data_IF_885600627819
#
_entry.id   IF_885600627819
#
_cell.length_a   1.000
_cell.length_b   1.000
_cell.length_c   1.000
_cell.angle_alpha   90.00
_cell.angle_beta   90.00
_cell.angle_gamma   90.00
#
_symmetry.space_group_name_H-M   'P 1'
#
loop_
_entity.id
_entity.type
_entity.pdbx_description
1 polymer ?
#
# COMPACT_ATOMS: atom_id res chain seq x y z
N UNK A 1 -0.36 -31.96 -43.43
CA UNK A 1 -1.07 -30.83 -43.31
C UNK A 1 -0.98 -30.74 -41.69
N UNK A 2 0.19 -29.49 -41.77
CA UNK A 2 -0.04 -29.29 -40.13
C UNK A 2 -0.57 -28.15 -40.28
N UNK A 3 -1.02 -28.09 -38.64
CA UNK A 3 -2.11 -26.90 -38.18
C UNK A 3 -1.42 -26.56 -37.15
N UNK A 4 -1.21 -25.00 -38.03
CA UNK A 4 -0.76 -23.82 -37.27
C UNK A 4 -1.89 -23.52 -36.51
N UNK A 5 -1.57 -24.04 -34.53
CA UNK A 5 -2.52 -23.18 -33.83
C UNK A 5 -1.75 -21.67 -33.63
N UNK A 6 -2.39 -21.11 -34.27
CA UNK A 6 -2.49 -19.60 -33.93
C UNK A 6 -2.17 -19.08 -32.90
N UNK A 7 -1.31 -18.55 -31.98
CA UNK A 7 -1.20 -18.11 -30.78
C UNK A 7 -2.88 -16.89 -30.54
N UNK A 8 -3.76 -17.05 -29.60
CA UNK A 8 -4.25 -16.17 -28.91
C UNK A 8 -3.45 -14.96 -28.16
N UNK A 9 -3.07 -13.91 -29.16
CA UNK A 9 -3.15 -12.38 -28.82
C UNK A 9 -3.64 -11.74 -27.31
N UNK A 10 -2.72 -11.45 -26.37
CA UNK A 10 -2.60 -10.63 -25.56
C UNK A 10 -4.37 -9.86 -24.93
N UNK A 11 -4.94 -9.39 -25.75
CA UNK A 11 -6.82 -9.14 -25.64
C UNK A 11 -7.59 -10.49 -24.46
N UNK A 12 -6.91 -11.60 -24.81
CA UNK A 12 -8.44 -12.65 -24.34
C UNK A 12 -7.63 -12.61 -22.60
N UNK A 13 -6.56 -12.28 -22.25
CA UNK A 13 -6.24 -12.56 -20.95
C UNK A 13 -6.58 -10.64 -19.69
N UNK A 14 -6.70 -10.22 -20.73
CA UNK A 14 -7.34 -8.78 -20.31
C UNK A 14 -8.90 -8.72 -19.76
N UNK A 15 -9.73 -9.49 -20.84
CA UNK A 15 -10.62 -10.37 -20.92
C UNK A 15 -11.68 -10.74 -20.07
N UNK A 16 -10.41 -11.31 -19.42
CA UNK A 16 -11.01 -12.54 -18.49
C UNK A 16 -10.61 -11.81 -17.29
N UNK A 17 -10.24 -11.07 -17.04
CA UNK A 17 -10.33 -10.15 -15.78
C UNK A 17 -10.61 -8.78 -15.03
N UNK A 18 -11.20 -8.27 -16.42
CA UNK A 18 -12.16 -6.78 -16.46
C UNK A 18 -12.88 -6.91 -15.45
N UNK A 19 -13.65 -7.99 -15.13
CA UNK A 19 -14.55 -7.77 -14.04
C UNK A 19 -14.48 -7.10 -12.48
N UNK A 20 -13.21 -7.86 -12.20
CA UNK A 20 -12.38 -8.06 -11.51
C UNK A 20 -11.83 -6.49 -11.13
N UNK A 21 -11.28 -5.56 -12.20
CA UNK A 21 -10.86 -4.51 -12.38
C UNK A 21 -11.93 -3.26 -11.90
N UNK A 22 -12.96 -3.81 -12.97
CA UNK A 22 -14.27 -3.07 -12.29
C UNK A 22 -14.52 -2.78 -11.22
N UNK A 23 -15.26 -3.94 -10.84
CA UNK A 23 -14.85 -4.23 -9.06
C UNK A 23 -14.27 -3.41 -8.09
N UNK A 24 -13.23 -3.75 -7.94
CA UNK A 24 -11.78 -3.01 -7.67
C UNK A 24 -11.76 -1.44 -7.84
N UNK A 25 -11.94 -1.02 -8.78
CA UNK A 25 -12.09 0.57 -8.93
C UNK A 25 -13.18 0.90 -8.64
N UNK A 26 -14.53 0.76 -8.50
CA UNK A 26 -15.54 1.05 -7.53
C UNK A 26 -15.19 0.96 -5.91
N UNK A 27 -14.85 -0.29 -5.69
CA UNK A 27 -14.41 -0.08 -4.63
C UNK A 27 -13.19 0.42 -3.69
N UNK A 28 -12.58 0.62 -4.76
CA UNK A 28 -11.29 1.74 -4.49
C UNK A 28 -11.82 3.09 -4.10
N UNK A 29 -12.33 4.12 -4.91
CA UNK A 29 -13.27 4.89 -5.33
C UNK A 29 -14.48 4.66 -4.20
N UNK A 30 -15.19 4.05 -3.36
CA UNK A 30 -15.76 3.86 -2.07
C UNK A 30 -14.64 4.24 -0.92
N UNK A 31 -13.78 3.19 -1.40
CA UNK A 31 -12.52 3.59 0.36
C UNK A 31 -11.67 4.69 0.38
N UNK A 32 -11.45 5.49 -0.93
CA UNK A 32 -11.22 6.69 -1.01
C UNK A 32 -11.90 7.66 -0.61
N UNK A 33 -12.98 8.27 -0.67
CA UNK A 33 -14.36 8.64 -0.07
C UNK A 33 -14.38 8.70 1.62
N UNK A 34 -14.02 7.39 2.24
CA UNK A 34 -14.36 7.24 3.01
C UNK A 34 -13.02 7.44 4.14
N UNK A 35 -12.33 7.75 3.29
CA UNK A 35 -10.79 7.64 3.82
C UNK A 35 -10.50 9.05 4.65
N UNK A 36 -10.76 10.21 3.53
CA UNK A 36 -10.96 11.92 3.99
C UNK A 36 -12.06 11.99 4.92
N UNK A 37 -13.47 11.26 4.03
CA UNK A 37 -14.64 12.07 4.67
C UNK A 37 -14.62 11.81 6.49
N UNK A 38 -14.30 10.78 7.01
CA UNK A 38 -14.02 10.21 8.30
C UNK A 38 -13.58 11.19 8.75
N UNK A 39 -12.48 11.72 8.81
CA UNK A 39 -11.46 12.83 9.49
C UNK A 39 -12.39 14.03 9.62
N UNK A 40 -12.82 14.37 8.55
CA UNK A 40 -13.72 15.85 8.30
C UNK A 40 -14.49 15.92 8.85
N UNK A 41 -15.57 14.44 9.11
CA UNK A 41 -16.70 14.15 9.60
C UNK A 41 -16.45 14.41 11.65
N UNK A 42 -15.33 13.61 11.75
CA UNK A 42 -14.85 13.73 13.23
C UNK A 42 -14.28 15.05 14.13
N UNK A 43 -14.06 15.77 12.70
CA UNK A 43 -13.87 17.11 13.30
C UNK A 43 -15.00 18.47 13.91
N UNK A 44 -16.23 17.76 13.07
CA UNK A 44 -17.52 18.77 13.05
C UNK A 44 -18.68 18.21 13.96
N UNK A 45 -18.13 16.59 14.57
CA UNK A 45 -18.64 15.67 16.01
C UNK A 45 -17.74 16.34 17.56
N UNK A 46 -16.28 17.16 17.19
CA UNK A 46 -15.63 17.33 18.35
C UNK A 46 -14.99 16.09 18.59
N UNK A 47 -14.58 15.31 17.54
CA UNK A 47 -13.66 14.57 18.57
C UNK A 47 -12.21 15.07 18.02
N UNK A 48 -11.78 14.53 19.39
CA UNK A 48 -10.10 14.54 18.84
C UNK A 48 -9.07 14.17 18.48
N UNK A 49 -8.16 14.80 18.14
CA UNK A 49 -6.95 14.05 17.11
C UNK A 49 -6.73 12.96 17.34
N UNK A 50 -6.42 12.20 18.90
CA UNK A 50 -6.09 11.05 19.52
C UNK A 50 -7.17 10.15 19.10
N UNK A 51 -8.54 10.60 19.47
CA UNK A 51 -9.50 9.64 19.10
C UNK A 51 -9.17 9.07 17.75
N UNK A 52 -9.94 9.93 16.69
CA UNK A 52 -9.05 9.83 15.17
C UNK A 52 -7.93 8.90 15.19
N UNK A 53 -6.85 9.01 15.76
CA UNK A 53 -5.44 8.06 15.84
C UNK A 53 -5.86 6.82 16.45
N UNK A 54 -7.01 6.36 17.35
CA UNK A 54 -7.17 5.64 17.72
C UNK A 54 -7.76 4.52 16.37
N UNK A 55 -9.25 5.57 16.33
CA UNK A 55 -10.01 4.95 15.23
C UNK A 55 -9.03 4.66 14.31
N UNK A 56 -7.98 5.07 13.67
CA UNK A 56 -7.31 4.79 12.35
C UNK A 56 -6.21 3.52 12.97
N UNK A 57 -5.77 3.25 13.90
CA UNK A 57 -4.75 2.19 14.65
C UNK A 57 -5.99 0.68 14.50
N UNK A 58 -7.16 1.07 14.83
CA UNK A 58 -7.48 -0.23 14.69
C UNK A 58 -7.93 -0.57 13.75
N UNK A 59 -8.02 0.35 12.47
CA UNK A 59 -8.33 -0.28 11.25
C UNK A 59 -7.24 -0.95 10.86
N UNK A 60 -6.06 -0.66 10.99
CA UNK A 60 -5.04 -1.04 10.47
C UNK A 60 -4.39 -2.30 11.33
N UNK A 61 -4.93 -3.13 12.50
CA UNK A 61 -5.26 -4.10 13.44
C UNK A 61 -6.32 -4.70 13.07
N UNK A 62 -7.38 -4.24 12.24
CA UNK A 62 -7.83 -4.86 11.63
C UNK A 62 -8.05 -5.97 10.46
N UNK A 63 -7.04 -4.90 9.21
CA UNK A 63 -6.27 -5.51 8.35
C UNK A 63 -4.99 -6.03 8.56
N UNK A 64 -4.29 -6.42 10.01
CA UNK A 64 -3.28 -7.33 10.34
C UNK A 64 -4.57 -9.03 10.77
N UNK A 65 -5.24 -8.69 11.25
CA UNK A 65 -5.93 -9.71 11.70
C UNK A 65 -6.35 -10.41 10.75
N UNK A 66 -7.65 -9.20 9.12
CA UNK A 66 -8.05 -9.88 8.48
C UNK A 66 -7.05 -10.66 7.69
N UNK A 67 -5.65 -10.26 7.71
CA UNK A 67 -4.92 -11.26 6.34
C UNK A 67 -4.69 -12.47 6.80
N UNK A 68 -4.99 -12.71 7.80
CA UNK A 68 -4.80 -14.05 8.44
C UNK A 68 -6.22 -15.08 8.58
N UNK A 69 -7.68 -14.46 8.43
CA UNK A 69 -8.25 -14.50 8.79
C UNK A 69 -8.86 -15.26 7.12
N UNK A 70 -8.64 -14.41 6.43
CA UNK A 70 -9.42 -14.79 4.99
C UNK A 70 -8.87 -15.50 4.21
N UNK A 71 -7.51 -16.45 4.95
CA UNK A 71 -6.61 -17.49 3.68
C UNK A 71 -7.71 -18.60 3.92
N UNK A 72 -8.16 -18.53 5.47
CA UNK A 72 -9.02 -19.85 5.64
C UNK A 72 -10.69 -19.96 4.88
N UNK A 73 -11.22 -18.62 5.17
CA UNK A 73 -12.38 -18.79 4.56
C UNK A 73 -12.14 -18.47 2.74
N UNK A 74 -11.26 -18.49 1.95
CA UNK A 74 -11.14 -18.75 1.36
C UNK A 74 -11.00 -19.63 0.08
N UNK A 75 -10.67 -20.74 1.57
CA UNK A 75 -10.25 -22.14 1.06
C UNK A 75 -11.45 -22.77 1.11
N UNK A 76 -12.33 -22.28 1.83
CA UNK A 76 -13.76 -23.03 2.17
C UNK A 76 -14.61 -22.75 1.17
N UNK A 77 -14.62 -21.64 0.96
CA UNK A 77 -15.94 -21.10 0.46
C UNK A 77 -15.85 -20.39 -1.52
N UNK A 78 -14.39 -20.05 -1.60
CA UNK A 78 -14.07 -19.69 -2.88
C UNK A 78 -14.37 -18.18 -2.91
N UNK A 79 -13.68 -17.74 -4.06
CA UNK A 79 -13.34 -16.26 -4.14
C UNK A 79 -14.31 -15.25 -4.00
N UNK A 80 -14.82 -15.73 -5.15
CA UNK A 80 -16.37 -15.13 -5.05
C UNK A 80 -17.74 -14.51 -4.16
N UNK A 81 -17.74 -15.41 -3.61
CA UNK A 81 -18.44 -15.54 -2.35
C UNK A 81 -17.84 -14.72 -0.71
N UNK A 82 -16.50 -14.97 -0.80
CA UNK A 82 -15.72 -14.10 -0.13
C UNK A 82 -15.50 -12.44 -0.53
N UNK A 83 -15.74 -12.01 -1.49
CA UNK A 83 -15.28 -10.84 -2.19
C UNK A 83 -16.69 -10.38 -1.42
N UNK A 84 -17.91 -11.01 -2.26
CA UNK A 84 -18.89 -10.32 -1.91
C UNK A 84 -19.81 -10.26 -0.49
N UNK A 85 -19.11 -11.43 0.56
CA UNK A 85 -19.56 -11.00 1.72
C UNK A 85 -19.01 -10.06 2.62
N UNK A 86 -17.55 -9.66 1.95
CA UNK A 86 -16.57 -8.73 2.71
C UNK A 86 -17.33 -7.55 1.86
N UNK A 87 -17.40 -7.13 0.80
CA UNK A 87 -17.91 -6.20 0.26
C UNK A 87 -19.28 -5.48 0.80
N UNK A 88 -19.66 -6.67 0.83
CA UNK A 88 -21.13 -6.41 1.59
C UNK A 88 -21.04 -5.48 3.39
N UNK A 89 -19.65 -6.65 4.10
CA UNK A 89 -19.99 -5.98 5.08
C UNK A 89 -19.04 -4.67 4.86
N UNK A 90 -18.04 -4.52 4.42
CA UNK A 90 -17.73 -3.45 4.42
C UNK A 90 -18.44 -1.85 3.94
N UNK A 91 -19.61 -2.23 2.75
CA UNK A 91 -20.47 -1.65 2.44
C UNK A 91 -21.85 -1.03 4.18
N UNK A 92 -21.89 -1.79 4.80
CA UNK A 92 -22.73 -2.04 6.12
C UNK A 92 -22.19 -1.27 7.16
N UNK A 93 -20.25 -1.41 7.03
CA UNK A 93 -19.69 -0.73 8.19
C UNK A 93 -19.41 0.70 8.01
N UNK A 94 -19.61 1.28 6.36
CA UNK A 94 -19.72 2.54 6.37
C UNK A 94 -20.58 3.22 6.55
N UNK A 95 -22.36 2.84 6.54
CA UNK A 95 -23.31 3.25 6.60
C UNK A 95 -23.59 3.14 8.20
N UNK A 96 -22.93 2.24 9.11
CA UNK A 96 -23.05 2.25 10.87
C UNK A 96 -22.28 3.70 11.36
N UNK A 97 -21.46 4.04 10.50
CA UNK A 97 -20.53 4.86 10.84
C UNK A 97 -20.96 6.41 10.90
N UNK A 98 -21.90 6.47 9.95
CA UNK A 98 -22.88 7.63 9.70
C UNK A 98 -23.62 7.83 11.15
N UNK A 99 -24.22 6.36 11.48
CA UNK A 99 -25.76 6.70 12.51
C UNK A 99 -24.78 6.30 14.30
N UNK A 100 -23.99 5.57 14.13
CA UNK A 100 -23.20 5.64 15.37
C UNK A 100 -21.79 6.67 15.79
N UNK A 101 -22.25 7.98 15.73
CA UNK A 101 -20.98 8.73 15.99
C UNK A 101 -20.89 8.84 17.26
N UNK A 102 -19.61 7.75 17.61
CA UNK A 102 -18.96 7.64 18.68
C UNK A 102 -17.34 7.30 18.46
N UNK A 103 -16.16 7.20 19.09
CA UNK A 103 -15.36 6.83 18.78
C UNK A 103 -15.12 5.90 19.10
N UNK A 104 -15.40 4.92 20.41
CA UNK A 104 -15.71 3.65 20.48
C UNK A 104 -16.33 3.06 19.46
N UNK A 105 -17.40 3.12 18.78
CA UNK A 105 -18.03 2.46 17.68
C UNK A 105 -17.35 2.70 16.47
N UNK A 106 -16.83 3.64 15.98
CA UNK A 106 -15.85 4.00 15.00
C UNK A 106 -14.83 3.28 15.09
N UNK A 107 -13.86 3.32 16.47
CA UNK A 107 -13.02 2.62 16.21
C UNK A 107 -13.51 1.43 16.02
N UNK A 108 -14.06 0.08 16.26
CA UNK A 108 -14.84 -1.36 16.38
C UNK A 108 -15.39 -1.13 14.81
N UNK A 109 -15.99 -0.18 14.23
CA UNK A 109 -16.45 -0.53 12.86
C UNK A 109 -15.18 -0.44 12.04
N UNK A 110 -14.05 0.41 12.12
CA UNK A 110 -13.26 0.51 11.70
C UNK A 110 -12.23 -0.62 11.73
N UNK A 111 -12.10 -1.36 12.59
CA UNK A 111 -11.34 -2.64 12.97
C UNK A 111 -12.49 -3.21 11.74
N UNK A 112 -13.38 -3.86 11.64
CA UNK A 112 -14.24 -4.50 10.76
C UNK A 112 -14.15 -4.52 9.60
N UNK A 113 -13.70 -3.27 8.69
CA UNK A 113 -13.25 -2.51 7.81
C UNK A 113 -12.27 -2.94 7.48
N UNK A 114 -11.24 -2.72 8.48
CA UNK A 114 -10.03 -3.46 8.14
C UNK A 114 -9.74 -4.68 7.61
N UNK A 115 -10.51 -5.76 8.20
CA UNK A 115 -10.15 -6.89 8.00
C UNK A 115 -10.90 -7.39 6.34
N UNK A 116 -12.27 -6.76 6.21
CA UNK A 116 -12.66 -6.63 4.87
C UNK A 116 -11.81 -6.12 3.64
N UNK A 117 -11.12 -5.19 4.23
CA UNK A 117 -9.94 -4.47 3.49
C UNK A 117 -8.93 -5.30 3.07
N UNK A 118 -7.86 -5.52 3.87
CA UNK A 118 -7.30 -6.60 3.76
C UNK A 118 -7.67 -8.11 3.28
N UNK A 119 -8.87 -8.58 3.43
CA UNK A 119 -9.29 -9.99 2.36
C UNK A 119 -9.40 -9.54 1.47
N UNK A 120 -10.11 -8.34 0.68
CA UNK A 120 -10.52 -7.97 -0.37
C UNK A 120 -9.31 -7.76 -1.48
N UNK A 121 -7.98 -7.41 -0.79
CA UNK A 121 -6.89 -7.47 -1.22
C UNK A 121 -6.18 -8.81 -1.38
N UNK A 122 -6.73 -9.88 -0.70
CA UNK A 122 -5.76 -11.23 -0.48
C UNK A 122 -6.67 -11.85 -1.64
N UNK A 123 -8.22 -11.95 -1.43
CA UNK A 123 -8.84 -12.75 -2.82
C UNK A 123 -8.71 -11.87 -4.46
N UNK A 124 -8.40 -10.84 -4.26
CA UNK A 124 -7.87 -9.68 -5.80
C UNK A 124 -6.64 -10.52 -6.37
N UNK A 125 -5.91 -10.45 -5.60
CA UNK A 125 -4.66 -10.65 -5.83
C UNK A 125 -4.49 -11.86 -6.55
N UNK A 126 -4.87 -12.72 -5.40
CA UNK A 126 -4.64 -14.11 -5.86
C UNK A 126 -5.53 -14.87 -6.70
N UNK A 127 -6.74 -13.96 -6.93
CA UNK A 127 -7.60 -14.02 -8.51
C UNK A 127 -6.35 -14.02 -9.76
N UNK A 128 -5.78 -12.73 -9.66
CA UNK A 128 -5.11 -12.11 -10.45
C UNK A 128 -3.78 -12.96 -10.68
N UNK A 129 -3.49 -13.39 -10.28
CA UNK A 129 -2.17 -14.13 -10.06
C UNK A 129 -2.52 -15.71 -10.70
N UNK A 130 -4.01 -15.88 -10.59
CA UNK A 130 -4.11 -17.69 -11.16
C UNK A 130 -4.44 -17.04 -12.13
N UNK A 131 -4.61 -15.86 -12.90
CA UNK A 131 -5.53 -15.21 -14.63
C UNK A 131 -4.01 -15.14 -15.30
N UNK A 132 -2.69 -15.02 -14.49
CA UNK A 132 -1.78 -13.89 -15.26
C UNK A 132 -0.83 -15.07 -15.52
N UNK A 133 -0.09 -14.90 -16.66
CA UNK A 133 0.75 -15.73 -17.20
C UNK A 133 1.87 -14.87 -17.21
N UNK A 134 3.24 -15.89 -17.55
CA UNK A 134 4.61 -15.10 -17.16
C UNK A 134 4.36 -14.03 -17.68
N UNK A 135 3.52 -13.70 -19.31
CA UNK A 135 4.05 -12.49 -19.87
C UNK A 135 3.52 -11.54 -19.71
N UNK A 136 2.27 -11.98 -19.02
CA UNK A 136 0.74 -11.13 -19.25
C UNK A 136 0.46 -10.17 -17.38
N UNK A 137 1.75 -10.87 -16.51
CA UNK A 137 1.47 -10.73 -15.17
C UNK A 137 1.86 -9.12 -14.56
N UNK A 138 3.01 -8.83 -15.19
CA UNK A 138 4.10 -7.39 -14.87
C UNK A 138 2.53 -6.67 -15.78
N UNK A 139 1.54 -6.50 -16.35
CA UNK A 139 0.99 -6.04 -17.25
C UNK A 139 -0.51 -5.83 -16.63
N UNK A 140 -0.98 -6.69 -15.91
CA UNK A 140 -1.81 -6.86 -15.23
C UNK A 140 -1.87 -6.56 -13.25
N UNK A 141 -0.74 -6.60 -13.02
CA UNK A 141 -0.35 -5.91 -11.89
C UNK A 141 -0.05 -3.87 -11.75
N UNK A 142 0.59 -3.97 -13.34
CA UNK A 142 0.48 -2.50 -13.59
C UNK A 142 -0.99 -1.88 -13.26
N UNK A 143 -1.81 -2.70 -14.02
CA UNK A 143 -3.30 -2.04 -14.41
C UNK A 143 -3.89 -2.45 -12.72
N UNK A 144 -3.88 -2.82 -12.00
CA UNK A 144 -3.50 -3.12 -10.46
C UNK A 144 -3.63 -1.97 -10.02
N UNK A 145 -2.62 -1.72 -9.90
CA UNK A 145 -1.90 -0.55 -9.06
C UNK A 145 -2.26 0.91 -9.52
N UNK A 146 -2.45 0.94 -10.79
CA UNK A 146 -2.99 2.03 -10.89
C UNK A 146 -4.19 2.17 -11.06
N UNK A 147 -5.45 1.38 -10.84
CA UNK A 147 -6.78 1.04 -10.53
C UNK A 147 -6.70 1.58 -8.80
N UNK A 148 -5.98 1.01 -8.27
CA UNK A 148 -5.63 1.42 -6.44
C UNK A 148 -5.34 2.97 -6.37
N UNK A 149 -4.59 3.27 -7.37
CA UNK A 149 -4.04 5.04 -6.84
C UNK A 149 -5.07 5.76 -7.28
N UNK A 150 -5.51 5.73 -8.95
CA UNK A 150 -6.51 6.51 -9.03
C UNK A 150 -7.85 6.61 -8.53
N UNK A 151 -8.61 4.99 -8.56
CA UNK A 151 -9.41 4.96 -7.58
C UNK A 151 -9.21 5.33 -6.16
N UNK A 152 -8.44 5.77 -5.26
CA UNK A 152 -8.69 6.65 -3.97
C UNK A 152 -8.47 7.80 -4.80
N UNK A 153 -7.37 8.11 -5.47
CA UNK A 153 -7.55 9.57 -5.52
C UNK A 153 -9.06 10.51 -6.06
N UNK A 154 -9.65 9.97 -7.15
CA UNK A 154 -11.19 10.36 -7.47
C UNK A 154 -11.93 9.87 -6.48
N UNK A 155 -11.85 8.87 -5.25
CA UNK A 155 -12.48 8.92 -4.13
C UNK A 155 -12.48 9.94 -3.24
N UNK A 156 -11.37 10.15 -3.09
CA UNK A 156 -11.03 11.42 -1.92
C UNK A 156 -11.82 12.70 -2.68
N UNK A 157 -11.72 12.96 -4.32
CA UNK A 157 -12.31 14.07 -4.56
C UNK A 157 -13.83 14.06 -4.58
N UNK A 158 -14.49 12.87 -4.50
CA UNK A 158 -15.78 12.91 -4.24
C UNK A 158 -16.38 13.65 -3.09
N UNK A 159 -15.70 13.62 -1.60
CA UNK A 159 -15.62 14.27 -1.08
C UNK A 159 -16.49 16.10 -0.71
N UNK A 160 -16.46 16.83 -2.33
CA UNK A 160 -16.35 18.00 -2.38
C UNK A 160 -17.72 17.56 -3.05
N UNK A 161 -18.84 16.80 -3.49
CA UNK A 161 -19.99 16.80 -4.18
C UNK A 161 -21.14 17.15 -3.41
N UNK A 162 -20.87 17.03 -2.07
CA UNK A 162 -22.10 17.11 -1.26
C UNK A 162 -21.02 17.19 0.42
N UNK A 163 -22.24 18.13 1.12
CA UNK A 163 -21.79 17.97 2.44
C UNK A 163 -21.38 17.24 3.21
N UNK A 164 -20.11 17.64 3.93
CA UNK A 164 -19.60 16.34 5.34
C UNK A 164 -19.97 16.17 5.81
N UNK A 165 -21.13 16.71 6.59
CA UNK A 165 -22.12 16.84 8.10
C UNK A 165 -23.04 15.83 7.87
N UNK A 166 -23.41 15.56 6.33
CA UNK A 166 -24.52 14.80 6.32
C UNK A 166 -24.39 13.55 5.87
N UNK A 167 -25.36 12.77 5.75
CA UNK A 167 -24.86 11.18 5.43
C UNK A 167 -24.69 10.88 4.49
N UNK A 168 -25.14 11.68 3.07
CA UNK A 168 -24.90 11.78 1.68
C UNK A 168 -23.62 11.12 1.49
N UNK A 169 -22.37 11.37 1.95
CA UNK A 169 -21.30 10.57 1.69
C UNK A 169 -20.79 9.38 1.68
N UNK A 170 -21.63 9.31 3.04
CA UNK A 170 -21.56 8.08 3.19
C UNK A 170 -22.26 6.66 2.85
N UNK A 171 -23.48 7.19 2.16
CA UNK A 171 -24.28 6.39 1.21
C UNK A 171 -23.47 6.44 -0.15
N UNK A 172 -23.26 7.33 -0.20
CA UNK A 172 -22.36 7.27 -1.81
C UNK A 172 -21.26 6.26 -1.80
N UNK A 173 -20.23 6.53 -0.50
CA UNK A 173 -19.42 5.53 -0.12
C UNK A 173 -19.70 4.07 -0.47
N UNK A 174 -20.78 3.80 0.68
CA UNK A 174 -21.73 2.70 0.63
C UNK A 174 -22.02 1.68 -0.88
N UNK A 175 -22.90 2.90 -1.19
CA UNK A 175 -23.59 2.35 -2.92
C UNK A 175 -22.09 1.86 -3.92
N UNK A 176 -20.77 2.71 -3.92
CA UNK A 176 -19.62 2.34 -4.88
C UNK A 176 -19.49 1.45 -3.80
N UNK A 177 -19.37 0.45 -3.48
CA UNK A 177 -18.69 -0.41 -2.54
C UNK A 177 -19.51 -1.51 -2.95
N UNK A 178 -20.83 -1.44 -2.83
CA UNK A 178 -21.93 -2.19 -2.92
C UNK A 178 -22.15 -2.52 -4.61
N UNK A 179 -21.76 -1.68 -5.46
CA UNK A 179 -21.71 -1.93 -6.78
C UNK A 179 -20.71 -2.67 -7.48
N UNK A 180 -19.39 -2.61 -6.80
CA UNK A 180 -18.59 -2.94 -6.68
C UNK A 180 -18.63 -5.28 -6.53
N UNK A 181 -19.41 -5.85 -6.40
CA UNK A 181 -19.90 -6.71 -6.05
C UNK A 181 -20.67 -7.25 -7.37
N UNK A 182 -21.22 -6.41 -8.23
CA UNK A 182 -21.63 -6.06 -9.37
C UNK A 182 -20.93 -6.96 -10.41
N UNK A 183 -19.93 -6.89 -10.75
CA UNK A 183 -19.12 -7.14 -12.26
C UNK A 183 -18.38 -8.23 -11.37
N UNK A 184 -17.87 -8.38 -10.10
CA UNK A 184 -17.07 -9.88 -9.65
C UNK A 184 -18.07 -10.92 -9.61
N UNK A 185 -19.60 -10.77 -9.27
CA UNK A 185 -20.41 -11.80 -8.89
C UNK A 185 -20.68 -12.43 -10.18
N UNK A 186 -20.93 -11.68 -11.11
CA UNK A 186 -21.27 -12.01 -12.68
C UNK A 186 -20.40 -12.13 -13.41
N UNK A 187 -18.72 -12.12 -12.93
CA UNK A 187 -17.43 -13.08 -13.78
C UNK A 187 -17.63 -14.47 -13.16
N UNK A 188 -17.87 -15.84 -14.48
CA UNK A 188 -17.94 -17.28 -14.42
C UNK A 188 -16.26 -17.32 -14.91
N UNK A 189 -16.07 -18.03 -12.84
CA UNK A 189 -14.52 -18.75 -12.98
C UNK A 189 -14.46 -19.27 -11.65
N UNK A 190 -14.31 -20.52 -11.63
CA UNK A 190 -13.86 -20.95 -10.86
C UNK A 190 -11.95 -20.49 -10.32
N UNK A 191 -11.82 -20.20 -9.13
CA UNK A 191 -10.09 -19.87 -8.96
C UNK A 191 -9.73 -21.02 -8.20
N UNK A 192 -8.52 -21.33 -8.55
CA UNK A 192 -7.70 -22.58 -7.81
C UNK A 192 -7.44 -22.10 -6.50
N UNK A 193 -7.21 -23.40 -5.30
CA UNK A 193 -6.87 -23.11 -3.93
C UNK A 193 -5.50 -22.37 -3.95
N UNK A 194 -5.51 -21.12 -2.54
CA UNK A 194 -3.95 -20.97 -2.65
C UNK A 194 -3.43 -21.65 -1.61
N UNK A 195 -2.46 -21.90 -2.78
CA UNK A 195 -1.07 -22.36 -1.96
C UNK A 195 -0.70 -22.70 -0.58
N UNK A 196 -0.23 -23.13 -0.10
CA UNK A 196 0.34 -23.42 1.67
C UNK A 196 1.84 -22.45 1.47
N UNK A 197 1.90 -21.46 1.21
CA UNK A 197 3.53 -21.12 1.31
C UNK A 197 4.17 -21.48 2.69
N UNK A 198 4.95 -22.19 2.58
CA UNK A 198 6.09 -21.12 3.96
C UNK A 198 6.12 -20.45 4.67
N UNK A 199 6.55 -20.38 5.60
CA UNK A 199 5.96 -19.43 6.72
C UNK A 199 8.04 -19.06 7.41
N UNK A 200 8.37 -17.99 6.58
CA UNK A 200 9.65 -17.44 7.68
C UNK A 200 9.30 -16.94 8.85
N UNK A 201 10.10 -17.51 9.98
CA UNK A 201 9.83 -16.66 11.51
C UNK A 201 10.61 -15.25 11.10
N UNK A 202 9.57 -14.58 11.87
CA UNK A 202 10.19 -13.04 12.02
C UNK A 202 11.85 -13.18 12.79
N UNK A 203 11.91 -14.02 13.72
CA UNK A 203 13.30 -13.67 14.02
C UNK A 203 14.36 -14.35 13.04
N UNK A 204 14.21 -15.34 12.21
CA UNK A 204 15.10 -15.81 11.29
C UNK A 204 15.07 -14.86 10.07
N UNK A 205 14.27 -13.53 10.27
CA UNK A 205 13.94 -12.80 8.80
C UNK A 205 15.24 -11.58 9.56
N UNK A 206 14.72 -11.46 10.89
CA UNK A 206 15.63 -9.96 11.33
C UNK A 206 17.27 -10.43 11.58
N UNK A 207 17.15 -11.96 12.17
CA UNK A 207 19.01 -12.15 11.93
C UNK A 207 19.47 -12.14 10.64
N UNK A 208 18.75 -12.50 9.64
CA UNK A 208 19.46 -12.35 8.27
C UNK A 208 19.54 -10.86 7.71
N UNK A 209 18.72 -9.93 7.65
CA UNK A 209 18.52 -8.55 7.30
C UNK A 209 17.39 -7.41 8.28
N UNK A 210 18.54 -7.41 9.19
CA UNK A 210 18.03 -6.37 10.31
C UNK A 210 17.34 -5.10 9.45
N UNK A 211 18.42 -4.46 8.82
CA UNK A 211 18.41 -3.38 8.29
C UNK A 211 16.83 -3.23 7.22
N UNK A 212 16.58 -4.57 6.68
CA UNK A 212 15.36 -4.01 6.07
C UNK A 212 14.05 -4.17 6.85
N UNK A 213 14.03 -5.01 8.27
CA UNK A 213 13.04 -5.55 9.02
C UNK A 213 13.02 -4.36 9.72
N UNK A 214 13.80 -3.19 10.54
CA UNK A 214 13.74 -2.27 11.10
C UNK A 214 12.84 -1.16 10.03
N UNK A 215 13.96 -1.14 8.93
CA UNK A 215 13.84 -0.10 8.17
C UNK A 215 11.92 0.15 7.15
N UNK A 216 11.60 -1.42 6.86
CA UNK A 216 10.29 -1.52 6.67
C UNK A 216 9.07 -1.12 7.70
N UNK A 217 9.56 -1.51 9.34
CA UNK A 217 8.83 -1.07 10.21
C UNK A 217 8.09 0.47 10.27
N UNK A 218 9.61 1.22 10.63
CA UNK A 218 9.73 2.57 10.47
C UNK A 218 9.42 3.30 9.37
N UNK A 219 9.86 2.98 7.89
CA UNK A 219 9.19 3.26 6.77
C UNK A 219 6.88 2.85 6.65
N UNK A 220 7.09 2.19 7.15
CA UNK A 220 5.60 1.80 6.77
C UNK A 220 5.01 2.55 8.01
N UNK A 221 5.24 2.98 9.43
CA UNK A 221 5.25 4.16 10.18
C UNK A 221 4.69 5.41 9.29
N UNK A 222 5.76 5.78 8.57
CA UNK A 222 5.96 7.48 8.02
C UNK A 222 4.68 7.14 6.49
N UNK A 223 4.33 5.93 6.35
CA UNK A 223 3.74 5.90 5.18
C UNK A 223 2.09 5.58 5.84
N UNK A 224 1.88 4.79 6.18
CA UNK A 224 0.58 4.81 7.63
C UNK A 224 -0.03 6.18 7.83
N UNK A 225 1.12 6.88 8.82
CA UNK A 225 0.71 8.12 8.92
C UNK A 225 0.38 9.60 8.40
N UNK A 226 1.29 9.44 7.06
CA UNK A 226 0.52 10.07 5.37
C UNK A 226 -0.23 9.78 5.01
N UNK A 227 -1.25 8.73 5.00
CA UNK A 227 -2.49 8.08 4.24
C UNK A 227 -3.52 8.13 5.49
N UNK A 228 -3.01 7.96 6.44
CA UNK A 228 -4.30 8.04 7.51
C UNK A 228 -4.63 9.76 8.26
N UNK A 229 -3.37 10.06 8.72
CA UNK A 229 -3.44 11.19 9.65
C UNK A 229 -3.57 12.56 8.92
N UNK A 230 -2.95 12.75 7.70
CA UNK A 230 -3.11 13.88 6.58
C UNK A 230 -3.92 14.59 6.64
N UNK A 231 -5.27 13.98 6.40
CA UNK A 231 -6.64 14.68 6.55
C UNK A 231 -6.73 15.25 8.42
N UNK A 232 -6.54 14.70 8.91
CA UNK A 232 -6.33 14.94 10.53
C UNK A 232 -5.43 16.05 11.16
N UNK A 233 -4.51 15.85 10.44
CA UNK A 233 -3.69 17.46 10.42
C UNK A 233 -4.64 18.18 9.48
N UNK A 234 -5.19 18.13 8.46
CA UNK A 234 -5.77 19.30 7.80
C UNK A 234 -7.05 19.81 8.55
N UNK A 235 -7.50 18.76 9.30
CA UNK A 235 -8.73 19.55 9.90
C UNK A 235 -8.24 20.49 11.47
N UNK A 236 -7.52 19.85 12.17
CA UNK A 236 -6.61 20.61 12.92
C UNK A 236 -5.55 21.78 12.73
N UNK A 237 -5.46 21.79 11.59
CA UNK A 237 -4.93 22.79 10.89
C UNK A 237 -6.04 24.24 10.53
N UNK A 238 -7.14 23.68 10.93
CA UNK A 238 -8.89 24.92 10.36
C UNK A 238 -8.64 24.71 8.65
N UNK A 239 -8.05 23.50 7.73
CA UNK A 239 -8.22 23.84 6.31
C UNK A 239 -9.63 23.31 6.05
N UNK A 240 -10.03 24.44 5.05
CA UNK A 240 -10.89 23.93 3.91
C UNK A 240 -10.96 22.48 3.38
N UNK A 241 -12.52 20.95 3.36
CA UNK A 241 -12.14 20.04 2.78
C UNK A 241 -11.53 20.36 1.73
N UNK A 242 -11.53 20.99 0.75
CA UNK A 242 -10.96 21.46 -0.51
C UNK A 242 -9.11 21.28 -0.68
N UNK A 243 -8.47 21.90 0.49
CA UNK A 243 -7.43 22.20 0.64
C UNK A 243 -6.96 20.99 1.17
N UNK A 244 -7.44 20.21 2.04
CA UNK A 244 -7.40 18.85 2.75
C UNK A 244 -7.28 17.99 1.73
N UNK A 245 -7.95 18.07 0.49
CA UNK A 245 -8.56 17.05 -1.01
C UNK A 245 -6.93 17.28 -1.37
N UNK A 246 -6.27 18.46 -1.82
CA UNK A 246 -6.04 18.59 -2.58
C UNK A 246 -4.37 18.38 -1.52
N UNK A 247 -4.01 18.66 -0.39
CA UNK A 247 -2.26 18.04 0.62
C UNK A 247 -2.96 16.62 0.57
N UNK A 248 -4.11 15.96 0.68
CA UNK A 248 -3.75 14.36 0.83
C UNK A 248 -3.14 13.61 -0.59
N UNK A 249 -3.83 14.21 -1.83
CA UNK A 249 -3.92 14.01 -3.28
C UNK A 249 -2.91 14.17 -3.46
N UNK A 250 -1.88 15.30 -3.19
CA UNK A 250 -0.33 15.93 -3.41
C UNK A 250 0.60 14.87 -3.32
N UNK A 251 0.31 13.98 -2.32
CA UNK A 251 1.22 13.01 -2.02
C UNK A 251 1.31 11.59 -2.81
N UNK A 252 0.30 11.33 -2.97
CA UNK A 252 -0.09 10.17 -3.94
C UNK A 252 0.75 10.76 -5.00
N UNK A 253 0.20 11.52 -5.89
CA UNK A 253 0.80 12.36 -6.96
C UNK A 253 2.42 12.20 -6.98
N UNK A 254 2.67 12.78 -5.97
CA UNK A 254 4.66 12.58 -5.92
C UNK A 254 4.84 11.07 -5.62
N UNK A 255 4.26 10.31 -5.25
CA UNK A 255 4.61 9.07 -5.08
C UNK A 255 4.57 8.32 -6.41
N UNK A 256 3.89 8.82 -7.46
CA UNK A 256 3.40 8.04 -8.37
C UNK A 256 4.60 8.52 -9.98
N UNK A 257 5.11 10.04 -9.56
CA UNK A 257 6.43 10.68 -10.37
C UNK A 257 7.33 9.78 -9.60
N UNK A 258 7.95 9.71 -8.79
CA UNK A 258 9.22 8.82 -8.41
C UNK A 258 9.67 7.67 -7.86
N UNK A 259 8.38 6.91 -7.95
CA UNK A 259 8.27 5.55 -7.87
C UNK A 259 9.11 4.51 -8.77
N UNK A 260 9.19 5.38 -10.38
CA UNK A 260 10.23 4.38 -11.10
C UNK A 260 11.70 4.84 -11.10
N UNK A 261 11.74 6.23 -11.21
CA UNK A 261 12.88 6.99 -11.61
C UNK A 261 14.07 6.56 -10.01
N UNK A 262 13.71 6.90 -8.62
CA UNK A 262 14.25 6.13 -7.55
C UNK A 262 14.27 4.39 -7.52
N UNK A 263 13.29 3.90 -8.46
CA UNK A 263 13.70 2.19 -8.18
C UNK A 263 15.08 1.80 -9.55
N UNK A 264 14.99 2.68 -10.81
CA UNK A 264 16.22 2.56 -11.62
C UNK A 264 17.49 3.00 -10.73
N UNK A 265 17.03 4.09 -10.22
CA UNK A 265 18.43 5.01 -8.88
C UNK A 265 19.11 3.61 -8.43
N UNK A 266 18.26 3.10 -7.45
CA UNK A 266 18.14 2.18 -6.89
C UNK A 266 19.16 0.43 -7.23
N UNK A 267 18.75 0.29 -8.49
CA UNK A 267 19.41 -0.56 -9.34
C UNK A 267 20.73 -0.35 -9.97
N UNK A 268 20.71 1.20 -9.52
CA UNK A 268 22.07 1.37 -10.37
C UNK A 268 23.20 1.71 -9.26
N UNK A 269 23.00 2.06 -8.09
CA UNK A 269 23.77 2.23 -6.82
C UNK A 269 23.44 1.04 -6.08
N UNK A 270 24.65 1.49 -4.91
CA UNK A 270 24.15 0.54 -3.67
C UNK A 270 22.99 0.79 -2.97
N UNK A 271 22.23 -0.04 -2.77
CA UNK A 271 20.75 0.20 -2.74
C UNK A 271 20.38 0.76 -1.27
N UNK A 272 21.42 0.16 0.12
CA UNK A 272 21.47 1.20 1.00
C UNK A 272 22.04 2.59 1.36
N UNK A 273 22.24 3.17 0.06
CA UNK A 273 22.99 4.11 0.25
C UNK A 273 22.13 5.21 -0.49
N UNK A 274 21.31 4.51 -1.63
CA UNK A 274 19.84 5.27 -2.09
C UNK A 274 18.39 5.64 -0.99
N UNK A 275 19.02 4.30 -0.17
CA UNK A 275 17.77 4.60 0.85
C UNK A 275 17.70 5.40 1.94
N UNK A 276 19.04 6.03 2.15
CA UNK A 276 19.81 6.59 3.14
C UNK A 276 19.68 7.75 2.56
N UNK A 277 20.19 8.12 1.25
CA UNK A 277 19.92 9.81 0.58
C UNK A 277 18.25 10.33 0.77
N UNK A 278 17.50 9.18 0.08
CA UNK A 278 16.03 9.46 0.25
C UNK A 278 15.53 9.31 1.62
N UNK A 279 15.49 8.80 2.50
CA UNK A 279 14.93 9.30 3.99
C UNK A 279 15.81 10.51 4.61
N UNK A 280 17.11 10.87 4.29
CA UNK A 280 17.31 11.90 4.68
C UNK A 280 17.02 13.24 3.45
N UNK A 281 16.21 12.72 2.42
CA UNK A 281 15.80 13.97 1.76
C UNK A 281 14.40 14.22 2.69
N UNK A 282 13.54 13.03 2.71
CA UNK A 282 12.37 13.46 3.47
C UNK A 282 12.29 13.84 5.19
N UNK A 283 13.69 13.22 5.56
CA UNK A 283 13.75 13.77 6.94
C UNK A 283 13.42 15.39 6.78
N UNK A 284 14.37 16.10 5.50
CA UNK A 284 14.59 17.42 5.27
C UNK A 284 13.40 18.08 5.49
N UNK A 285 12.72 17.56 4.44
CA UNK A 285 11.20 17.48 4.09
C UNK A 285 10.03 17.75 5.25
N UNK A 286 9.94 16.70 6.30
CA UNK A 286 9.26 17.16 7.32
C UNK A 286 9.78 17.62 8.25
N UNK A 287 11.13 18.28 8.66
CA UNK A 287 11.55 19.51 9.27
C UNK A 287 11.23 20.56 8.56
N UNK A 288 11.15 20.90 7.44
CA UNK A 288 10.93 22.31 6.91
C UNK A 288 9.06 22.09 7.37
N UNK A 289 8.50 21.18 7.12
CA UNK A 289 7.18 20.82 7.18
C UNK A 289 6.56 21.27 8.50
N UNK A 290 7.64 21.45 9.80
CA UNK A 290 7.38 21.63 10.78
C UNK A 290 7.52 23.19 11.41
N UNK A 291 8.07 23.90 10.28
CA UNK A 291 8.37 25.55 10.48
C UNK A 291 7.22 26.13 9.51
N UNK A 292 6.98 25.44 8.64
CA UNK A 292 5.72 26.06 7.58
C UNK A 292 4.52 26.49 8.50
N UNK A 293 3.85 27.67 8.46
CA UNK A 293 2.64 27.81 9.06
C UNK A 293 2.02 26.85 8.61
N UNK A 294 0.76 25.83 9.33
CA UNK A 294 -0.21 24.82 8.78
C UNK A 294 -0.96 25.55 7.53
N UNK A 295 -1.60 27.22 7.70
CA UNK A 295 -2.04 27.40 6.85
C UNK A 295 -1.57 27.41 5.23
N UNK A 296 -0.21 27.84 5.38
CA UNK A 296 0.63 28.29 4.08
C UNK A 296 -0.05 27.44 3.18
N UNK A 297 0.27 27.62 1.65
CA UNK A 297 -0.03 26.94 0.29
C UNK A 297 1.28 26.41 0.19
N UNK A 298 2.57 26.58 0.44
CA UNK A 298 3.61 26.03 0.51
C UNK A 298 3.68 24.54 0.89
N UNK A 299 2.93 24.11 1.97
CA UNK A 299 2.42 22.92 2.00
C UNK A 299 2.21 21.78 1.02
N UNK A 300 1.77 22.61 -0.06
CA UNK A 300 0.77 21.60 -1.18
C UNK A 300 2.23 20.67 -1.96
N UNK A 301 3.09 22.02 -2.42
CA UNK A 301 4.65 20.86 -3.16
C UNK A 301 5.47 20.25 -2.65
N UNK A 302 5.40 20.86 -0.94
CA UNK A 302 6.18 20.11 0.08
C UNK A 302 5.46 18.97 0.28
N UNK A 303 4.19 18.19 0.60
CA UNK A 303 3.66 17.60 0.92
C UNK A 303 3.80 16.78 -0.79
N UNK A 304 3.82 17.67 -1.96
CA UNK A 304 4.16 16.44 -3.10
C UNK A 304 5.10 15.85 -3.35
N UNK A 305 6.38 16.41 -2.94
CA UNK A 305 7.46 16.40 -2.83
C UNK A 305 7.99 15.03 -1.74
N UNK A 306 7.45 15.24 -0.49
CA UNK A 306 7.54 14.42 0.38
C UNK A 306 6.87 12.39 -0.01
N UNK A 307 5.88 12.77 -0.35
CA UNK A 307 5.28 11.60 -1.13
C UNK A 307 6.18 10.94 -1.85
N UNK A 308 6.89 11.71 -2.59
CA UNK A 308 7.54 11.31 -3.94
C UNK A 308 9.03 10.38 -2.99
N UNK A 309 8.84 10.83 -2.31
CA UNK A 309 10.26 10.21 -1.65
C UNK A 309 9.99 9.04 -0.92
N UNK A 310 8.76 9.34 -0.04
CA UNK A 310 8.25 8.53 1.15
C UNK A 310 7.60 6.87 0.35
N UNK A 311 6.70 7.21 -0.32
CA UNK A 311 6.16 6.51 -0.83
C UNK A 311 7.31 5.05 -1.42
N UNK A 312 8.06 5.38 -2.54
CA UNK A 312 8.83 4.31 -3.24
C UNK A 312 9.88 3.31 -1.71
N UNK A 313 10.02 4.21 -0.93
CA UNK A 313 11.19 3.14 -0.07
C UNK A 313 10.35 2.17 0.34
N UNK A 314 9.45 1.67 0.76
CA UNK A 314 8.87 0.62 0.89
C UNK A 314 9.08 -0.52 0.03
N UNK A 315 8.93 -0.53 -1.32
CA UNK A 315 9.79 -1.50 -2.20
C UNK A 315 11.27 -1.27 -2.39
N UNK A 316 11.58 -0.37 -2.02
CA UNK A 316 13.20 -0.61 -1.93
C UNK A 316 13.85 -1.26 -0.82
N UNK A 317 13.41 -1.49 0.78
CA UNK A 317 13.22 -2.11 1.64
C UNK A 317 12.70 -3.54 1.65
N UNK A 318 11.84 -3.66 0.59
CA UNK A 318 11.30 -5.12 -0.20
C UNK A 318 12.40 -5.86 -0.78
N UNK A 319 12.92 -4.97 -1.63
CA UNK A 319 13.76 -5.07 -2.65
C UNK A 319 15.40 -5.41 -1.70
N UNK A 320 15.72 -4.70 -0.99
CA UNK A 320 16.77 -4.76 -0.24
C UNK A 320 17.07 -6.26 0.43
N UNK A 321 15.53 -6.93 1.00
CA UNK A 321 15.48 -7.75 1.36
C UNK A 321 15.82 -9.31 0.70
N UNK A 322 14.95 -9.24 -0.43
CA UNK A 322 15.31 -9.85 -1.35
C UNK A 322 16.70 -10.02 -2.06
N UNK A 323 17.79 -9.07 -2.10
CA UNK A 323 19.31 -8.97 -2.24
C UNK A 323 20.05 -10.18 -1.44
N UNK A 324 19.75 -10.47 -0.05
CA UNK A 324 19.55 -11.11 1.43
C UNK A 324 19.07 -12.81 1.43
N UNK A 325 17.92 -12.67 0.64
CA UNK A 325 17.16 -13.85 0.73
C UNK A 325 16.72 -14.63 -0.39
N UNK A 326 17.34 -16.27 -0.45
CA UNK A 326 17.75 -17.23 -1.51
C UNK A 326 16.18 -17.08 -1.99
N UNK A 327 16.66 -16.97 -3.36
CA UNK A 327 14.58 -16.96 -4.58
C UNK A 327 13.75 -17.97 -3.73
N UNK A 328 14.26 -19.29 -3.17
CA UNK A 328 12.97 -20.03 -2.56
C UNK A 328 12.50 -19.28 -1.42
N UNK A 329 13.46 -19.16 -0.21
CA UNK A 329 12.43 -17.89 0.47
C UNK A 329 11.71 -16.99 0.23
N UNK A 330 12.20 -16.24 -0.95
CA UNK A 330 11.70 -15.07 -0.86
C UNK A 330 9.93 -14.53 -0.66
N UNK A 331 8.95 -15.73 -0.87
CA UNK A 331 7.74 -15.16 -0.38
C UNK A 331 7.17 -15.35 0.91
N UNK A 332 8.27 -16.52 1.93
CA UNK A 332 7.80 -16.43 2.76
C UNK A 332 8.59 -15.43 3.67
N UNK A 333 9.54 -14.72 3.32
CA UNK A 333 10.16 -13.35 4.00
C UNK A 333 9.29 -12.05 3.67
N UNK A 334 8.06 -12.36 2.29
CA UNK A 334 7.81 -11.31 1.88
C UNK A 334 6.43 -11.21 2.80
N UNK A 335 6.07 -12.27 3.65
CA UNK A 335 4.47 -12.91 4.33
C UNK A 335 5.41 -11.86 5.70
N UNK A 336 6.63 -12.19 6.23
CA UNK A 336 7.61 -11.51 7.17
C UNK A 336 7.25 -10.22 7.58
N UNK A 337 7.53 -9.63 6.39
CA UNK A 337 7.89 -8.35 5.75
C UNK A 337 6.45 -7.12 6.23
N UNK A 338 5.40 -7.84 5.92
CA UNK A 338 4.35 -7.71 5.90
C UNK A 338 3.83 -7.44 7.40
N UNK A 339 3.46 -9.00 8.42
CA UNK A 339 4.10 -8.96 9.61
C UNK A 339 4.65 -7.54 10.19
N UNK A 340 6.09 -7.59 9.92
CA UNK A 340 6.54 -5.76 10.58
C UNK A 340 6.15 -4.47 10.14
N UNK A 341 5.71 -4.96 8.77
CA UNK A 341 5.33 -3.63 8.35
C UNK A 341 3.89 -3.26 8.92
N UNK A 342 3.13 -4.13 9.29
CA UNK A 342 1.47 -3.82 9.93
C UNK A 342 2.40 -3.58 11.30
N UNK A 343 3.15 -3.40 12.04
CA UNK A 343 3.49 -3.14 13.24
C UNK A 343 3.77 -1.61 13.37
N UNK A 344 4.27 -1.08 12.32
CA UNK A 344 4.49 0.44 12.03
C UNK A 344 3.24 0.99 11.44
N UNK A 345 2.56 0.36 10.86
CA UNK A 345 0.92 1.17 10.54
C UNK A 345 0.34 0.84 11.74
N UNK A 346 0.15 0.35 12.48
CA UNK A 346 -0.68 0.03 13.57
C UNK A 346 -0.29 1.19 14.50
N UNK A 347 1.02 1.31 15.06
CA UNK A 347 1.57 2.58 16.00
C UNK A 347 1.61 4.24 15.72
N UNK A 348 1.41 4.51 13.94
CA UNK A 348 1.44 5.37 13.38
C UNK A 348 0.46 6.31 13.91
N UNK A 349 -1.19 5.92 13.51
CA UNK A 349 -1.96 6.80 13.65
C UNK A 349 -2.34 7.42 15.31
N UNK A 350 -1.75 6.14 16.37
CA UNK A 350 -2.18 6.58 17.96
C UNK A 350 -1.22 7.41 18.16
N UNK A 351 0.22 7.16 17.99
CA UNK A 351 1.41 8.30 17.97
C UNK A 351 1.51 9.57 17.76
N UNK A 352 0.89 9.47 16.31
CA UNK A 352 0.29 10.96 15.42
C UNK A 352 -1.11 11.63 16.03
N UNK A 353 -1.65 11.22 16.03
CA UNK A 353 -3.23 11.76 17.24
C UNK A 353 -2.43 12.13 18.54
N UNK A 354 -1.72 11.61 19.15
CA UNK A 354 -1.01 12.21 20.41
C UNK A 354 -0.12 13.43 20.68
N UNK A 355 0.34 12.91 19.28
CA UNK A 355 1.34 14.33 19.02
C UNK A 355 0.92 15.37 18.43
N UNK A 356 -0.17 15.35 17.86
CA UNK A 356 -1.35 16.24 17.44
C UNK A 356 -2.00 17.21 18.49
N UNK A 357 -2.38 16.18 19.28
CA UNK A 357 -3.18 16.76 20.75
C UNK A 357 -2.25 17.73 21.30
N UNK A 358 -0.97 17.00 21.81
CA UNK A 358 0.27 17.77 22.22
C UNK A 358 0.96 19.72 22.17
N UNK A 359 1.20 19.33 20.18
CA UNK A 359 1.66 20.04 19.73
C UNK A 359 1.21 20.99 19.03
N UNK A 360 -0.06 20.77 18.70
CA UNK A 360 -1.02 21.07 17.55
C UNK A 360 -0.77 20.36 16.23
N UNK A 361 -1.56 21.16 15.30
CA UNK A 361 -1.13 20.54 13.44
C UNK A 361 0.21 20.52 13.84
N UNK A 362 1.68 21.19 14.26
CA UNK A 362 2.73 20.67 14.10
C UNK A 362 3.55 19.33 14.67
N UNK A 363 2.71 18.76 15.23
CA UNK A 363 2.83 17.42 16.35
C UNK A 363 3.03 16.25 14.81
N UNK A 364 2.20 16.97 13.08
CA UNK A 364 2.50 15.93 12.79
C UNK A 364 3.65 15.30 11.83
N UNK A 365 4.34 16.61 11.63
CA UNK A 365 5.69 16.92 11.21
C UNK A 365 6.88 16.29 11.79
N UNK A 366 6.38 16.93 12.98
CA UNK A 366 7.56 16.67 14.04
C UNK A 366 7.23 14.87 14.16
N UNK A 367 6.46 14.28 14.49
CA UNK A 367 6.38 12.79 14.50
C UNK A 367 7.11 12.25 13.50
N UNK A 368 6.70 12.86 12.19
CA UNK A 368 7.36 12.20 11.03
C UNK A 368 8.77 12.32 10.56
N UNK A 369 9.23 13.30 10.94
CA UNK A 369 10.66 14.12 10.99
C UNK A 369 11.09 12.94 12.44
N UNK A 370 11.40 12.99 13.57
CA UNK A 370 11.74 12.45 14.65
C UNK A 370 11.66 10.68 14.30
N UNK A 371 10.65 9.86 13.29
CA UNK A 371 10.68 8.53 12.97
C UNK A 371 11.63 8.29 11.24
N UNK A 372 11.93 9.57 10.98
CA UNK A 372 12.68 9.43 9.76
C UNK A 372 14.42 9.81 10.49
N UNK A 373 14.29 10.17 11.45
CA UNK A 373 15.77 10.75 12.06
C UNK A 373 16.40 9.58 12.48
N UNK A 374 15.30 8.74 13.50
CA UNK A 374 15.50 7.12 13.45
C UNK A 374 16.23 5.99 12.69
N UNK A 375 15.22 6.78 11.34
CA UNK A 375 15.80 5.57 10.20
C UNK A 375 16.66 5.44 9.82
N UNK A 376 16.92 7.40 9.23
CA UNK A 376 18.27 7.73 8.67
C UNK A 376 19.90 7.36 10.00
N UNK A 377 19.66 7.62 10.88
CA UNK A 377 20.15 6.96 11.91
C UNK A 377 20.74 5.85 12.55
N UNK A 378 19.60 5.02 11.73
CA UNK A 378 19.88 3.57 12.20
C UNK A 378 20.24 3.39 10.61
N UNK A 379 20.12 3.69 9.67
CA UNK A 379 20.80 3.49 8.33
C UNK A 379 22.40 3.58 8.27
N UNK A 380 22.63 4.94 8.67
CA UNK A 380 23.86 5.29 9.10
C UNK A 380 24.79 4.10 9.20
N UNK A 381 24.17 3.73 10.73
CA UNK A 381 24.91 3.18 11.53
C UNK A 381 25.00 1.51 10.88
N UNK A 382 24.14 1.20 10.83
CA UNK A 382 24.18 -0.22 9.78
C UNK A 382 25.32 -0.29 8.60
N UNK A 383 25.47 0.81 7.99
CA UNK A 383 26.89 0.96 6.47
C UNK A 383 27.48 1.14 6.90
N UNK A 384 28.20 1.46 8.45
CA UNK A 384 29.28 1.18 8.77
C UNK A 384 29.71 -0.20 9.24
N UNK A 385 28.66 -1.06 9.97
CA UNK A 385 28.85 -2.31 10.41
C UNK A 385 28.74 -3.38 9.63
N UNK A 386 27.92 -3.20 8.61
CA UNK A 386 28.15 -4.60 7.07
C UNK A 386 28.28 -3.61 6.35
N UNK A 387 28.73 -4.29 5.13
CA UNK A 387 28.75 -3.73 3.27
C UNK A 387 27.35 -3.91 2.75
N UNK A 388 27.67 -3.25 1.84
CA UNK A 388 25.83 -3.24 0.99
C UNK A 388 26.31 -5.10 0.10
N UNK A 389 25.50 -5.36 -0.34
CA UNK A 389 25.41 -6.45 -1.44
C UNK A 389 26.47 -5.61 -2.46
N UNK A 390 27.23 -6.07 -3.44
CA UNK A 390 27.55 -6.12 -4.61
C UNK A 390 26.75 -5.65 -5.42
N UNK A 391 26.86 -4.88 -6.65
CA UNK A 391 25.50 -4.56 -7.65
C UNK A 391 25.45 -5.12 -8.65
N UNK A 392 26.16 -6.54 -8.90
CA UNK A 392 26.02 -7.75 -9.57
C UNK A 392 25.28 -8.67 -8.80
N UNK A 393 25.26 -8.53 -8.05
CA UNK A 393 23.85 -9.69 -6.81
C UNK A 393 22.81 -9.01 -6.36
N UNK A 394 22.48 -7.91 -6.68
CA UNK A 394 21.33 -7.01 -6.26
C UNK A 394 20.23 -7.16 -7.46
N UNK A 395 19.18 -7.79 -6.79
CA UNK A 395 17.80 -7.82 -7.61
C UNK A 395 17.47 -7.03 -8.22
N UNK A 396 16.75 -6.57 -9.44
CA UNK A 396 16.16 -5.79 -10.13
C UNK A 396 15.08 -5.53 -9.19
N UNK A 397 14.81 -4.22 -9.54
CA UNK A 397 13.56 -3.22 -8.09
C UNK A 397 11.81 -3.52 -9.06
N UNK A 398 11.60 -3.82 -8.32
CA UNK A 398 10.01 -3.48 -8.76
C UNK A 398 9.08 -3.24 -8.14
N UNK A 399 8.04 -2.37 -8.42
CA UNK A 399 7.23 -1.29 -7.80
C UNK A 399 6.11 -2.22 -6.65
N UNK A 400 6.55 -1.91 -5.53
CA UNK A 400 5.58 -2.51 -4.53
C UNK A 400 5.24 -2.01 -3.64
N UNK A 401 3.43 -1.77 -3.31
CA UNK A 401 3.03 -0.68 -1.77
C UNK A 401 3.15 -1.95 -0.90
N UNK A 402 3.21 -0.83 0.24
CA UNK A 402 3.27 -1.22 1.37
C UNK A 402 1.78 -2.13 1.75
N UNK A 403 0.47 -1.88 1.00
CA UNK A 403 -0.61 -2.64 1.33
C UNK A 403 -1.09 -3.81 0.31
N UNK A 404 0.06 -3.64 -0.91
CA UNK A 404 -0.02 -5.25 -1.09
C UNK A 404 0.46 -6.80 -0.46
N UNK A 405 -0.65 -7.39 -0.92
CA UNK A 405 -0.15 -8.71 -0.49
C UNK A 405 0.92 -9.22 -0.87
N UNK A 406 1.43 -10.89 0.44
CA UNK A 406 2.38 -11.35 0.29
C UNK A 406 2.40 -12.36 -1.11
N UNK A 407 1.30 -12.22 -2.40
CA UNK A 407 1.25 -13.07 -3.21
C UNK A 407 2.29 -11.92 -4.53
N UNK A 408 1.49 -10.63 -4.05
CA UNK A 408 2.00 -9.53 -4.83
C UNK A 408 3.79 -9.52 -5.10
N UNK A 409 4.19 -9.77 -3.73
CA UNK A 409 5.64 -9.42 -3.53
C UNK A 409 6.34 -10.85 -3.92
N UNK A 410 5.75 -11.76 -4.62
CA UNK A 410 6.05 -13.14 -4.76
C UNK A 410 6.43 -13.17 -6.41
N UNK A 411 5.90 -12.26 -7.12
CA UNK A 411 6.11 -12.10 -8.25
C UNK A 411 7.56 -12.16 -8.78
N UNK A 412 8.38 -11.61 -7.90
CA UNK A 412 9.99 -11.40 -8.10
C UNK A 412 10.56 -12.82 -8.38
N UNK A 413 9.68 -13.81 -8.88
CA UNK A 413 10.37 -14.82 -8.94
C UNK A 413 11.04 -14.91 -10.55
N UNK A 414 10.64 -14.31 -11.42
CA UNK A 414 10.62 -14.77 -13.18
C UNK A 414 11.05 -13.42 -13.63
N UNK A 415 11.69 -12.70 -13.55
CA UNK A 415 12.10 -11.63 -13.96
C UNK A 415 13.98 -11.89 -14.28
N UNK A 416 14.01 -13.04 -14.62
CA UNK A 416 15.75 -13.42 -15.02
C UNK A 416 15.51 -12.79 -16.31
N UNK A 417 16.32 -12.22 -16.59
CA UNK A 417 16.99 -11.93 -18.40
C UNK A 417 16.48 -12.85 -19.29
N UNK A 418 15.88 -12.40 -20.52
CA UNK A 418 16.05 -12.84 -21.95
C UNK A 418 17.24 -12.54 -22.68
N UNK A 419 17.86 -11.82 -22.06
CA UNK A 419 19.61 -11.50 -23.09
C UNK A 419 20.52 -12.47 -22.33
N UNK A 420 20.86 -12.85 -21.62
CA UNK A 420 21.35 -13.91 -20.81
C UNK A 420 21.55 -14.82 -21.32
N UNK A 421 20.52 -16.14 -21.94
CA UNK A 421 20.11 -16.85 -22.65
C UNK A 421 20.14 -16.55 -23.96
N UNK A 422 19.87 -15.43 -24.45
CA UNK A 422 20.25 -15.98 -25.96
C UNK A 422 21.18 -15.51 -26.59
N UNK A 423 22.69 -14.91 -25.71
CA UNK A 423 23.64 -14.56 -26.08
C UNK A 423 24.60 -16.16 -25.48
N UNK A 424 24.18 -17.25 -24.91
CA UNK A 424 24.41 -18.26 -24.51
C UNK A 424 23.99 -19.42 -25.71
N UNK A 425 23.17 -18.92 -26.41
CA UNK A 425 22.82 -20.14 -27.69
C UNK A 425 23.39 -19.23 -28.39
N UNK A 426 23.44 -18.15 -29.00
CA UNK A 426 24.54 -17.63 -29.61
C UNK A 426 25.93 -17.81 -30.55
N UNK A 427 26.65 -17.76 -29.16
CA UNK A 427 27.88 -18.64 -28.56
C UNK A 427 28.14 -20.04 -28.69
N UNK A 428 27.09 -20.86 -28.55
CA UNK A 428 27.46 -22.66 -28.89
C UNK A 428 26.99 -22.66 -30.21
N UNK A 429 27.14 -21.82 -31.28
CA UNK A 429 26.56 -22.01 -32.64
C UNK A 429 27.99 -21.52 -33.29
N UNK A 430 28.79 -21.31 -32.69
CA UNK A 430 30.26 -20.58 -33.99
C UNK A 430 31.10 -21.50 -33.44
N UNK A 431 31.27 -22.38 -32.74
CA UNK A 431 32.23 -23.35 -32.55
C UNK A 431 32.22 -24.62 -33.17
N UNK A 432 30.73 -24.75 -34.00
CA UNK A 432 30.89 -25.95 -34.83
C UNK A 432 30.39 -25.45 -36.60
N UNK A 433 31.32 -24.96 -37.07
CA UNK A 433 31.66 -23.86 -37.98
C UNK A 433 32.80 -24.27 -38.59
#
# INVERSE_FOLDING_TARGET
MSRTTTERTTPSALVGVWALFLGFAFLQVGNGLQRILLPIRAESEGFSAGAMGAVMAFHFAGYLAGAKLITRALNSVGHIRVFAALASLASTAVLLNAVLVLPAAWSAIYFVGGICNAGVFVVLESWLNDKATNETRGQILGIYMMIMMAGTALGQLLVNVAPSEGFQLFVLSSVLISIAVIPVTLSAGASAPIPSSETMRMRELYQTIPSAVVGIILCSFVQSASTSMAAVFGTAAGLSTQRITLFTSAAVVGAVLLQMPLGQLSDRHPRRAVILVVASIALGLALVGALIPPSSLLLLPLNLAFGAFVFPMYGQFVALANDWVAPQKRVAAASALILASSTGAVAAPMTLGAAIELFGPRGYYLSLAAVLAMLVFYLGYRSQVRDAVPLDRQSAFQPVLARSGAIAHSVTKWVKHPLAEWNRDTSAGQDQA
#
